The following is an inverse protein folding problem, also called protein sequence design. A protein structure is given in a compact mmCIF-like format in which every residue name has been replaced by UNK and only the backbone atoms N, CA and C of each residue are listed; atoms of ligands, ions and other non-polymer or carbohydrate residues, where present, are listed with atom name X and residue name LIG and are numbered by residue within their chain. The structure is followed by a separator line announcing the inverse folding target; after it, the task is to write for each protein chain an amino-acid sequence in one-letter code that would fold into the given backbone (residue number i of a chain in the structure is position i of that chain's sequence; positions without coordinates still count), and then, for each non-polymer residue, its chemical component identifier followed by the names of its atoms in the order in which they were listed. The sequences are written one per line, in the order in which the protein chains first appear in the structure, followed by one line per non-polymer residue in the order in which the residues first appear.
data_IF_628680162207
#
_entry.id   IF_628680162207
#
_cell.length_a   1.000
_cell.length_b   1.000
_cell.length_c   1.000
_cell.angle_alpha   90.00
_cell.angle_beta   90.00
_cell.angle_gamma   90.00
#
_symmetry.space_group_name_H-M   'P 1'
#
loop_
_entity.id
_entity.type
_entity.pdbx_description
1 polymer ?
#
# COMPACT_ATOMS: atom_id res chain seq x y z
N UNK A 1 -38.62 -24.08 -25.29
CA UNK A 1 -37.70 -22.61 -24.64
C UNK A 1 -37.39 -23.39 -23.18
N UNK A 2 -36.21 -23.90 -22.94
CA UNK A 2 -35.96 -24.28 -21.20
C UNK A 2 -34.64 -24.45 -20.93
N UNK A 3 -33.62 -24.03 -22.19
CA UNK A 3 -32.35 -24.42 -21.98
C UNK A 3 -31.64 -23.52 -21.78
N UNK A 4 -31.81 -22.12 -21.92
CA UNK A 4 -31.33 -21.00 -22.32
C UNK A 4 -31.39 -19.94 -20.72
N UNK A 5 -31.90 -20.26 -20.08
CA UNK A 5 -32.18 -20.15 -18.31
C UNK A 5 -31.24 -20.31 -17.73
N UNK A 6 -30.56 -21.85 -17.48
CA UNK A 6 -29.61 -22.04 -16.87
C UNK A 6 -28.36 -21.57 -17.22
N UNK A 7 -27.80 -20.97 -18.53
CA UNK A 7 -27.04 -20.48 -18.25
C UNK A 7 -26.36 -19.11 -17.49
N UNK A 8 -27.23 -18.09 -17.92
CA UNK A 8 -27.54 -17.12 -17.53
C UNK A 8 -27.29 -17.18 -15.84
N UNK A 9 -28.06 -17.62 -15.13
CA UNK A 9 -27.84 -17.92 -13.31
C UNK A 9 -26.69 -18.23 -12.80
N UNK A 10 -26.06 -19.29 -13.72
CA UNK A 10 -24.73 -19.62 -13.10
C UNK A 10 -23.72 -18.92 -13.25
N UNK A 11 -23.63 -17.62 -14.55
CA UNK A 11 -22.65 -16.48 -14.74
C UNK A 11 -22.72 -15.62 -13.38
N UNK A 12 -24.36 -15.24 -13.09
CA UNK A 12 -24.23 -14.49 -12.18
C UNK A 12 -23.83 -15.00 -10.52
N UNK A 13 -23.82 -16.41 -10.56
CA UNK A 13 -23.56 -16.56 -9.11
C UNK A 13 -22.13 -16.32 -8.88
N UNK A 14 -20.84 -16.81 -10.73
CA UNK A 14 -19.39 -16.44 -10.35
C UNK A 14 -19.00 -15.18 -9.84
N UNK A 15 -19.55 -14.13 -10.43
CA UNK A 15 -19.49 -12.49 -9.83
C UNK A 15 -19.89 -12.30 -8.70
N UNK A 16 -20.37 -12.91 -7.89
CA UNK A 16 -20.60 -12.54 -6.29
C UNK A 16 -19.65 -13.27 -5.64
N UNK A 17 -18.41 -14.25 -6.45
CA UNK A 17 -17.55 -14.77 -5.35
C UNK A 17 -16.08 -14.18 -5.40
N UNK A 18 -16.09 -13.13 -5.48
CA UNK A 18 -14.58 -12.37 -5.63
C UNK A 18 -14.56 -11.38 -4.81
N UNK A 19 -15.35 -10.87 -4.37
CA UNK A 19 -15.02 -9.68 -3.13
C UNK A 19 -14.84 -9.79 -1.78
N UNK A 20 -14.41 -11.62 -0.98
CA UNK A 20 -14.30 -11.37 -0.05
C UNK A 20 -12.44 -11.59 0.51
N UNK A 21 -11.67 -11.92 -0.83
CA UNK A 21 -10.15 -11.74 -0.48
C UNK A 21 -9.00 -11.03 -0.36
N UNK A 22 -9.88 -9.51 -0.38
CA UNK A 22 -9.19 -8.38 -0.27
C UNK A 22 -8.93 -8.00 1.11
N UNK A 23 -9.98 -8.47 2.50
CA UNK A 23 -9.32 -8.24 3.83
C UNK A 23 -8.14 -9.04 4.09
N UNK A 24 -8.16 -10.54 3.81
CA UNK A 24 -6.99 -10.96 3.93
C UNK A 24 -5.65 -10.84 3.92
N UNK A 25 -5.29 -10.29 2.77
CA UNK A 25 -4.33 -9.32 2.37
C UNK A 25 -3.85 -8.32 3.52
N UNK A 26 -5.12 -7.40 3.82
CA UNK A 26 -4.47 -6.02 4.63
C UNK A 26 -4.19 -6.48 5.93
N UNK A 27 -4.57 -7.41 6.36
CA UNK A 27 -4.71 -8.12 7.67
C UNK A 27 -2.95 -8.85 7.56
N UNK A 28 -2.42 -9.34 6.76
CA UNK A 28 -1.45 -10.02 6.40
C UNK A 28 0.10 -8.74 6.54
N UNK A 29 -0.54 -7.70 6.34
CA UNK A 29 0.53 -6.55 6.21
C UNK A 29 0.23 -5.05 7.27
N UNK A 30 -0.63 -5.23 8.17
CA UNK A 30 -1.11 -4.71 8.73
C UNK A 30 0.18 -4.81 10.17
N UNK A 31 0.56 -3.08 10.64
CA UNK A 31 1.32 -3.50 11.50
C UNK A 31 3.15 -4.06 11.44
N UNK A 32 3.09 -3.93 10.32
CA UNK A 32 4.66 -4.34 9.63
C UNK A 32 4.97 -2.91 9.49
N UNK A 33 6.12 -2.80 9.50
CA UNK A 33 7.30 -1.66 8.96
C UNK A 33 7.72 -1.98 7.77
N UNK A 34 7.55 -1.30 6.64
CA UNK A 34 8.30 -1.27 5.24
C UNK A 34 8.97 -0.09 4.91
N UNK A 35 10.44 -0.46 4.82
CA UNK A 35 11.34 0.30 5.11
C UNK A 35 12.03 0.24 3.06
N UNK A 36 12.11 1.35 2.66
CA UNK A 36 12.28 1.68 1.35
C UNK A 36 13.35 2.61 1.30
N UNK A 37 14.10 2.70 0.31
CA UNK A 37 15.32 2.95 -0.18
C UNK A 37 15.21 5.05 0.17
N UNK A 38 16.22 5.14 0.30
CA UNK A 38 15.94 6.96 0.76
C UNK A 38 15.75 7.00 2.04
N UNK A 39 15.44 6.23 2.81
CA UNK A 39 14.82 6.45 4.06
C UNK A 39 13.32 6.59 3.77
N UNK A 40 12.45 6.20 2.57
CA UNK A 40 11.05 5.44 2.84
C UNK A 40 10.68 4.86 3.87
N UNK A 41 9.21 5.45 4.09
CA UNK A 41 8.81 3.99 5.37
C UNK A 41 7.54 4.11 4.79
N UNK A 42 6.72 3.07 4.90
CA UNK A 42 5.15 2.71 4.93
C UNK A 42 5.06 1.61 6.03
N UNK A 43 3.78 1.86 6.72
CA UNK A 43 3.05 1.14 7.99
C UNK A 43 1.80 1.25 7.87
N UNK A 44 1.18 0.17 7.38
CA UNK A 44 -0.38 0.09 8.28
C UNK A 44 -0.72 -0.20 9.67
N UNK A 45 -1.08 0.91 10.27
CA UNK A 45 -1.17 0.74 11.47
C UNK A 45 -2.97 0.12 11.78
N UNK A 46 -2.81 -0.92 12.84
CA UNK A 46 -4.07 -1.19 13.03
C UNK A 46 -4.17 -1.55 14.94
N UNK A 47 -5.00 -0.29 15.09
CA UNK A 47 -5.11 -0.53 16.13
C UNK A 47 -6.73 -1.64 16.54
N UNK A 48 -7.10 -2.31 17.99
CA UNK A 48 -8.37 -3.29 18.47
C UNK A 48 -9.13 -2.01 18.18
N UNK A 49 -10.07 -2.42 17.66
CA UNK A 49 -11.16 -1.92 17.63
C UNK A 49 -11.59 -0.66 16.44
N UNK A 50 -10.00 -0.16 16.38
CA UNK A 50 -10.00 1.14 15.29
C UNK A 50 -10.04 0.75 13.66
N UNK A 51 -10.79 1.69 13.34
CA UNK A 51 -9.87 1.46 11.60
C UNK A 51 -8.36 1.68 11.00
N UNK A 52 -8.16 0.87 10.29
CA UNK A 52 -6.60 1.08 9.71
C UNK A 52 -5.97 2.55 9.28
N UNK A 53 -5.51 2.52 9.37
CA UNK A 53 -4.35 4.46 9.21
C UNK A 53 -3.20 3.61 8.76
N UNK A 54 -2.77 4.60 7.33
CA UNK A 54 -1.49 4.24 6.34
C UNK A 54 -0.30 5.33 7.07
N UNK A 55 0.31 5.27 7.31
CA UNK A 55 1.24 6.01 7.67
C UNK A 55 2.43 6.21 6.53
N UNK A 56 2.85 7.25 5.60
CA UNK A 56 3.86 6.77 4.36
C UNK A 56 4.43 8.43 4.28
N UNK A 57 5.69 7.71 3.76
CA UNK A 57 6.49 8.74 3.07
C UNK A 57 7.46 8.26 2.08
N UNK A 58 7.37 9.13 0.79
CA UNK A 58 8.38 8.54 0.02
C UNK A 58 10.07 8.96 0.24
N UNK A 59 10.93 8.74 -0.65
CA UNK A 59 11.99 8.94 -0.41
C UNK A 59 12.86 10.23 -0.12
N UNK A 60 13.11 10.53 0.95
CA UNK A 60 14.01 11.86 0.93
C UNK A 60 14.88 12.59 -0.04
N UNK A 61 14.09 13.94 -0.76
CA UNK A 61 15.31 14.32 -1.40
C UNK A 61 16.45 15.28 -0.92
N UNK A 62 16.41 15.15 0.56
CA UNK A 62 17.11 15.89 1.44
C UNK A 62 18.21 15.32 1.70
N UNK A 63 19.47 15.48 1.42
CA UNK A 63 20.48 15.40 1.56
C UNK A 63 21.92 16.15 2.36
N UNK A 64 22.71 15.98 2.54
CA UNK A 64 23.54 16.88 2.76
C UNK A 64 24.01 17.86 1.47
N UNK A 65 24.15 19.42 1.27
CA UNK A 65 24.38 19.90 0.58
C UNK A 65 23.25 20.16 -0.97
N UNK A 66 21.81 19.55 -0.14
CA UNK A 66 21.20 19.54 -0.87
C UNK A 66 20.87 20.80 -1.29
N UNK A 67 20.44 21.49 -2.86
CA UNK A 67 20.09 22.88 -3.40
C UNK A 67 18.54 23.08 -3.27
N UNK A 68 18.15 24.33 -2.51
CA UNK A 68 17.01 24.58 -2.43
C UNK A 68 16.24 24.73 -4.18
N UNK A 69 16.96 25.30 -4.89
CA UNK A 69 16.65 25.01 -5.93
C UNK A 69 15.80 23.48 -6.96
N UNK A 70 16.92 22.79 -6.26
CA UNK A 70 16.49 21.45 -6.59
C UNK A 70 15.11 20.76 -6.31
N UNK A 71 14.76 20.82 -4.93
CA UNK A 71 13.74 20.82 -4.31
C UNK A 71 12.41 21.70 -4.97
N UNK A 72 12.61 22.71 -5.11
CA UNK A 72 11.52 23.79 -6.15
C UNK A 72 11.16 22.75 -7.19
N UNK A 73 12.31 22.59 -8.20
CA UNK A 73 12.06 21.51 -9.14
C UNK A 73 11.52 20.52 -8.79
N UNK A 74 11.33 19.61 -7.81
CA UNK A 74 11.03 18.33 -7.51
C UNK A 74 10.24 18.23 -6.17
N UNK A 75 9.44 19.36 -6.41
CA UNK A 75 8.64 19.91 -5.01
C UNK A 75 7.64 18.41 -5.02
N UNK A 76 6.79 17.86 -5.86
CA UNK A 76 5.84 16.88 -5.90
C UNK A 76 6.73 15.90 -5.02
N UNK A 77 7.63 15.31 -5.65
CA UNK A 77 8.47 14.64 -4.45
C UNK A 77 9.04 14.61 -3.06
N UNK A 78 9.09 15.72 -3.10
CA UNK A 78 9.48 16.20 -1.39
C UNK A 78 8.33 16.55 -0.66
N UNK A 79 6.97 16.89 -1.49
CA UNK A 79 5.49 17.03 -1.00
C UNK A 79 5.43 15.14 -0.59
N UNK A 80 5.82 14.54 -1.46
CA UNK A 80 5.65 12.52 -1.56
C UNK A 80 6.58 12.15 0.05
N UNK A 81 8.08 12.77 -0.03
CA UNK A 81 8.55 12.59 1.29
C UNK A 81 8.57 12.62 2.98
N UNK A 82 7.65 13.67 2.55
CA UNK A 82 7.14 13.97 3.94
C UNK A 82 5.83 12.75 4.74
N UNK A 83 6.47 12.65 5.73
CA UNK A 83 5.57 12.16 6.59
C UNK A 83 3.62 12.25 6.91
N UNK A 84 2.81 11.48 6.66
CA UNK A 84 1.55 11.76 6.14
C UNK A 84 0.70 10.88 6.79
N UNK A 85 -0.05 10.53 7.03
CA UNK A 85 -1.09 10.02 7.70
C UNK A 85 -2.22 9.95 7.12
N UNK A 86 -3.18 8.46 6.67
CA UNK A 86 -4.16 8.63 5.78
C UNK A 86 -4.92 7.70 6.52
N UNK A 87 -6.55 7.76 6.37
CA UNK A 87 -7.47 6.91 7.14
C UNK A 87 -8.22 6.21 6.09
N UNK A 88 -9.14 5.28 6.10
CA UNK A 88 -9.82 4.59 5.52
C UNK A 88 -9.16 3.80 4.26
N UNK A 89 -7.88 2.74 5.20
CA UNK A 89 -6.98 2.48 4.38
C UNK A 89 -7.96 1.09 3.83
N UNK A 90 -7.89 0.34 2.94
CA UNK A 90 -8.33 -0.48 1.98
C UNK A 90 -7.49 -1.13 1.16
N UNK A 91 -8.04 -2.63 0.40
CA UNK A 91 -7.07 -2.88 -0.62
C UNK A 91 -8.05 -3.34 -1.95
N UNK A 92 -7.71 -2.44 -2.89
CA UNK A 92 -8.40 -2.81 -4.11
C UNK A 92 -7.75 -3.57 -5.41
N UNK A 93 -8.35 -4.02 -5.70
CA UNK A 93 -8.11 -5.06 -6.76
C UNK A 93 -8.33 -4.46 -7.83
N UNK A 94 -7.62 -4.34 -9.11
CA UNK A 94 -7.84 -3.91 -10.58
C UNK A 94 -6.44 -4.34 -11.14
N UNK A 95 -7.04 -5.27 -11.97
CA UNK A 95 -6.06 -5.78 -13.05
C UNK A 95 -5.15 -6.79 -12.85
N UNK A 96 -5.80 -7.30 -11.75
CA UNK A 96 -4.74 -8.41 -11.48
C UNK A 96 -4.01 -7.83 -10.00
N UNK A 97 -4.07 -6.60 -10.00
CA UNK A 97 -3.13 -5.66 -8.73
C UNK A 97 -3.90 -5.72 -7.61
N UNK A 98 -3.24 -5.89 -6.76
CA UNK A 98 -3.53 -5.57 -5.12
C UNK A 98 -3.15 -4.31 -4.98
N UNK A 99 -4.17 -2.73 -4.63
CA UNK A 99 -3.37 -1.18 -4.66
C UNK A 99 -3.75 -1.09 -2.72
N UNK A 100 -3.44 -0.76 -2.80
CA UNK A 100 -3.30 0.37 -1.09
C UNK A 100 -4.34 1.41 -1.38
N UNK A 101 -5.09 1.60 -0.97
CA UNK A 101 -5.96 2.99 -1.36
C UNK A 101 -6.64 3.65 0.11
N UNK A 102 -6.17 4.83 0.21
CA UNK A 102 -6.94 5.54 1.50
C UNK A 102 -7.40 6.97 1.07
N UNK A 103 -8.15 7.60 2.07
CA UNK A 103 -8.47 9.03 1.82
C UNK A 103 -7.87 9.63 1.78
N UNK A 104 -7.99 10.35 0.44
CA UNK A 104 -6.92 11.84 -0.19
C UNK A 104 -5.20 11.04 -0.28
N UNK A 105 -5.11 9.83 -0.65
CA UNK A 105 -3.79 9.01 -0.80
C UNK A 105 -3.91 9.25 -2.51
N UNK A 106 -3.05 9.53 -3.02
CA UNK A 106 -3.07 9.71 -4.16
C UNK A 106 -1.45 9.01 -5.28
N UNK A 107 -1.05 8.78 -4.46
CA UNK A 107 0.05 7.18 -4.44
C UNK A 107 -0.14 5.89 -4.86
N UNK A 108 0.43 5.52 -5.76
CA UNK A 108 0.09 3.97 -6.80
C UNK A 108 0.94 2.79 -5.86
N UNK A 109 0.74 2.57 -4.49
CA UNK A 109 1.38 1.13 -3.93
C UNK A 109 0.20 -0.04 -4.21
N UNK A 110 0.85 -0.92 -4.97
CA UNK A 110 0.81 -2.15 -5.10
C UNK A 110 1.61 -3.32 -4.36
N UNK A 111 0.33 -4.06 -3.32
CA UNK A 111 1.46 -4.79 -2.63
C UNK A 111 1.82 -6.66 -3.58
N UNK A 112 2.96 -6.43 -3.50
CA UNK A 112 3.38 -7.32 -4.72
C UNK A 112 3.37 -8.44 -4.00
N UNK A 113 3.77 -8.82 -2.54
CA UNK A 113 3.52 -9.83 -1.71
C UNK A 113 3.86 -9.70 -0.28
N UNK A 114 3.75 -10.47 0.80
CA UNK A 114 3.32 -9.91 2.07
C UNK A 114 4.47 -9.10 2.92
N UNK A 115 5.14 -9.19 2.31
CA UNK A 115 6.65 -8.35 2.23
C UNK A 115 7.38 -7.51 1.56
N UNK A 116 7.10 -7.10 0.73
CA UNK A 116 7.07 -6.28 -0.41
C UNK A 116 5.70 -5.28 -0.74
N UNK A 117 5.86 -3.83 -1.24
CA UNK A 117 5.30 -3.25 -1.48
C UNK A 117 6.16 -2.31 -2.64
N UNK A 118 5.36 -1.98 -3.95
CA UNK A 118 6.25 -1.21 -4.73
C UNK A 118 5.32 -0.11 -4.91
N UNK A 119 6.31 1.24 -5.20
CA UNK A 119 4.98 2.09 -5.49
C UNK A 119 5.64 2.39 -6.89
N UNK A 120 4.58 2.19 -8.07
CA UNK A 120 4.55 2.09 -9.34
C UNK A 120 4.57 3.34 -9.79
N UNK A 121 4.60 4.53 -9.24
CA UNK A 121 5.24 5.87 -10.04
C UNK A 121 6.53 6.20 -10.02
N UNK A 122 7.21 5.78 -8.63
CA UNK A 122 8.40 6.46 -8.49
C UNK A 122 9.23 5.00 -8.39
N UNK A 123 9.12 3.60 -9.06
CA UNK A 123 9.55 2.77 -8.69
C UNK A 123 10.55 2.26 -7.57
N UNK A 124 10.06 2.26 -6.61
CA UNK A 124 10.19 2.81 -5.00
C UNK A 124 9.52 1.00 -4.40
N UNK A 125 10.46 0.12 -4.04
CA UNK A 125 10.17 -1.08 -3.23
C UNK A 125 10.80 -0.83 -1.93
N UNK A 126 8.93 -1.48 -0.76
CA UNK A 126 9.54 -0.91 0.20
C UNK A 126 9.36 -2.52 0.78
N UNK A 127 10.29 -2.43 1.92
CA UNK A 127 10.76 -4.21 1.87
C UNK A 127 10.50 -4.25 3.50
N UNK A 128 9.44 -4.76 4.08
CA UNK A 128 9.34 -5.58 5.84
C UNK A 128 10.40 -6.70 5.77
N UNK A 129 11.80 -6.30 6.34
CA UNK A 129 12.78 -6.69 7.03
C UNK A 129 12.48 -7.84 7.80
N UNK A 130 11.83 -9.03 8.04
CA UNK A 130 11.42 -9.84 9.02
C UNK A 130 12.59 -10.19 10.33
N UNK A 131 13.77 -9.91 9.78
CA UNK A 131 15.34 -10.07 10.39
C UNK A 131 15.80 -9.12 11.32
N UNK A 132 15.56 -7.59 11.05
CA UNK A 132 15.87 -6.40 11.40
C UNK A 132 15.36 -6.56 12.95
N UNK A 133 14.30 -7.13 13.14
CA UNK A 133 13.58 -6.57 14.43
C UNK A 133 13.03 -7.98 15.46
N UNK A 134 13.74 -9.06 14.90
CA UNK A 134 13.59 -9.95 15.39
C UNK A 134 14.61 -10.34 16.98
N UNK A 135 15.61 -9.54 17.16
CA UNK A 135 16.73 -9.32 18.03
C UNK A 135 16.29 -8.08 18.84
N UNK A 136 15.35 -7.24 18.68
CA UNK A 136 15.53 -5.84 20.04
C UNK A 136 14.77 -6.26 21.19
N UNK A 137 14.64 -7.27 21.09
CA UNK A 137 14.21 -8.28 22.52
C UNK A 137 15.12 -9.17 22.69
N UNK A 138 16.22 -8.04 23.69
CA UNK A 138 16.57 -8.93 24.78
C UNK A 138 16.84 -8.01 26.32
#
# INVERSE_FOLDING_TARGET
MTKLKKFVSLLLVSLLLCSCASSGILKKIENKVFDGDGGAQLVIVKEKFKSPKLMFHGPSLIKPNTNPEEIEKNRDKYEKSKNKEYSDVKIEEKDGKKYIVAKDFKYKLVVVDENTILDEEDNVNYRCLPDLYKDSKK
#
